data_IF_843410321733
#
_entry.id   IF_843410321733
#
_cell.length_a   1.000
_cell.length_b   1.000
_cell.length_c   1.000
_cell.angle_alpha   90.00
_cell.angle_beta   90.00
_cell.angle_gamma   90.00
#
_symmetry.space_group_name_H-M   'P 1'
#
loop_
_entity.id
_entity.type
_entity.pdbx_description
1 polymer ?
#
# COMPACT_ATOMS: atom_id res chain seq x y z
N UNK A 1 -3.87 -18.08 6.45
CA UNK A 1 -3.16 -16.99 5.22
C UNK A 1 -3.87 -16.07 5.55
N UNK A 2 -2.96 -15.02 5.70
CA UNK A 2 -2.84 -13.57 6.24
C UNK A 2 -2.55 -12.46 4.69
N UNK A 3 -3.41 -12.88 3.75
CA UNK A 3 -3.11 -12.33 2.51
C UNK A 3 -3.59 -10.98 2.44
N UNK A 4 -2.54 -9.78 3.40
CA UNK A 4 -2.89 -8.29 3.40
C UNK A 4 -2.37 -7.84 1.94
N UNK A 5 -3.43 -7.43 1.25
CA UNK A 5 -3.32 -7.00 -0.30
C UNK A 5 -1.96 -6.06 -0.74
N UNK A 6 -0.85 -6.11 -1.40
CA UNK A 6 -0.12 -5.07 -1.92
C UNK A 6 -0.29 -3.77 -2.17
N UNK A 7 0.38 -2.93 -1.88
CA UNK A 7 -0.37 -1.07 -2.17
C UNK A 7 -0.11 -1.02 -3.92
N UNK A 8 0.30 -1.59 -4.41
CA UNK A 8 0.74 -1.92 -5.99
C UNK A 8 -0.76 -2.04 -6.91
N UNK A 9 -1.25 -3.17 -5.78
CA UNK A 9 -2.79 -3.74 -6.31
C UNK A 9 -3.50 -2.52 -6.04
N UNK A 10 -3.66 -1.72 -4.97
CA UNK A 10 -4.46 -0.90 -4.42
C UNK A 10 -4.97 0.23 -4.91
N UNK A 11 -6.49 0.18 -5.89
CA UNK A 11 -7.18 1.07 -6.38
C UNK A 11 -7.43 2.53 -5.46
N UNK A 12 -7.47 2.56 -4.73
CA UNK A 12 -7.45 4.04 -3.67
C UNK A 12 -6.16 4.80 -4.15
N UNK A 13 -4.89 3.57 -3.69
CA UNK A 13 -3.82 4.34 -4.01
C UNK A 13 -3.60 4.64 -4.91
N UNK A 14 -3.76 4.12 -6.38
CA UNK A 14 -3.55 4.51 -7.57
C UNK A 14 -4.48 5.70 -7.69
N UNK A 15 -5.93 5.97 -7.11
CA UNK A 15 -6.34 7.19 -7.62
C UNK A 15 -5.70 8.39 -6.82
N UNK A 16 -5.35 8.08 -5.96
CA UNK A 16 -4.39 9.02 -4.85
C UNK A 16 -3.04 9.70 -5.80
N UNK A 17 -2.62 8.58 -6.15
CA UNK A 17 -1.24 9.06 -6.96
C UNK A 17 -2.20 10.08 -8.30
N UNK A 18 -2.39 8.87 -9.43
CA UNK A 18 -3.00 9.24 -10.37
C UNK A 18 -4.14 10.92 -10.32
N UNK A 19 -4.66 10.88 -9.61
CA UNK A 19 -5.91 12.23 -8.93
C UNK A 19 -4.55 13.44 -8.53
N UNK A 20 -3.54 12.79 -8.27
CA UNK A 20 -2.47 14.15 -7.48
C UNK A 20 -1.73 14.47 -8.85
N UNK A 21 -1.59 13.47 -9.60
CA UNK A 21 -0.61 14.03 -11.15
C UNK A 21 -1.61 14.84 -11.72
N UNK A 22 -2.68 14.24 -11.98
CA UNK A 22 -2.99 15.23 -13.34
C UNK A 22 -4.04 16.64 -11.99
N UNK A 23 -4.76 16.22 -10.78
CA UNK A 23 -4.91 18.04 -10.59
C UNK A 23 -3.46 18.92 -10.21
N UNK A 24 -2.37 18.35 -10.31
CA UNK A 24 -0.80 19.07 -10.68
C UNK A 24 -0.51 19.43 -12.05
N UNK A 25 -1.20 18.78 -13.03
CA UNK A 25 -0.71 18.95 -14.44
C UNK A 25 -1.83 20.40 -14.98
N UNK A 26 -3.29 19.99 -14.51
CA UNK A 26 -4.32 21.13 -14.92
C UNK A 26 -4.13 22.22 -14.12
N UNK A 27 -3.48 21.88 -13.02
CA UNK A 27 -3.43 22.97 -12.55
C UNK A 27 -2.38 24.12 -12.87
N UNK A 28 -0.72 23.50 -13.13
CA UNK A 28 -0.10 23.94 -13.88
C UNK A 28 -0.31 24.60 -15.49
N UNK A 29 -1.32 24.39 -15.97
CA UNK A 29 -1.79 24.60 -17.19
C UNK A 29 -2.42 25.34 -17.46
N UNK A 30 -3.74 25.89 -16.69
CA UNK A 30 -4.26 26.85 -16.11
C UNK A 30 -3.26 28.03 -15.80
N UNK A 31 -2.16 27.80 -14.74
CA UNK A 31 -1.70 29.00 -14.33
C UNK A 31 -0.41 29.43 -15.27
N UNK A 32 -0.45 28.65 -15.74
CA UNK A 32 0.89 28.67 -17.23
C UNK A 32 0.36 29.76 -18.60
N UNK A 33 -0.90 29.21 -18.83
CA UNK A 33 -1.79 30.28 -20.00
C UNK A 33 -2.03 31.30 -19.26
N UNK A 34 -2.49 31.81 -18.09
CA UNK A 34 -3.17 32.53 -17.30
C UNK A 34 -1.97 33.94 -17.74
N UNK A 35 -0.93 33.30 -17.07
CA UNK A 35 0.53 34.37 -16.77
C UNK A 35 1.38 34.59 -18.12
N UNK A 36 1.41 33.44 -19.15
CA UNK A 36 1.36 33.99 -20.39
C UNK A 36 0.42 35.16 -20.75
N UNK A 37 -0.80 34.99 -20.65
CA UNK A 37 -2.01 35.24 -21.44
C UNK A 37 -2.10 36.98 -21.17
N UNK A 38 -1.44 36.71 -19.62
CA UNK A 38 -1.51 38.69 -19.11
C UNK A 38 -0.06 39.15 -19.56
N UNK A 39 1.21 38.26 -19.43
CA UNK A 39 2.50 39.14 -20.19
C UNK A 39 2.36 39.34 -21.47
N UNK A 40 1.54 38.64 -22.41
CA UNK A 40 1.74 38.93 -23.44
C UNK A 40 0.76 40.74 -23.49
N UNK A 41 -0.53 40.75 -22.93
CA UNK A 41 -1.08 41.81 -22.74
C UNK A 41 -0.49 43.01 -22.32
N UNK A 42 0.05 42.88 -21.62
CA UNK A 42 0.71 43.50 -20.77
C UNK A 42 2.38 44.27 -21.68
N UNK A 43 2.34 43.44 -22.60
CA UNK A 43 3.93 43.57 -23.59
C UNK A 43 3.19 44.88 -24.51
N UNK A 44 2.25 43.86 -25.12
CA UNK A 44 1.33 44.88 -26.57
C UNK A 44 0.74 45.80 -25.99
N UNK A 45 0.85 46.08 -24.37
CA UNK A 45 0.04 47.14 -23.82
C UNK A 45 -2.09 47.44 -24.05
N UNK A 46 -2.24 46.02 -24.14
CA UNK A 46 -3.62 46.16 -24.19
C UNK A 46 -4.24 45.67 -23.26
N UNK A 47 -3.11 45.35 -22.21
CA UNK A 47 -3.93 44.42 -20.80
C UNK A 47 -5.76 45.31 -20.65
N UNK A 48 -6.52 44.57 -20.45
CA UNK A 48 -7.73 45.08 -19.93
C UNK A 48 -8.20 44.43 -18.25
N UNK A 49 -8.73 44.99 -18.19
CA UNK A 49 -9.05 44.55 -16.50
C UNK A 49 -10.27 43.15 -16.45
N UNK A 50 -10.25 42.67 -17.43
CA UNK A 50 -10.71 41.11 -17.50
C UNK A 50 -9.65 40.23 -17.52
N UNK A 51 -8.61 40.63 -18.56
CA UNK A 51 -7.09 40.18 -18.64
C UNK A 51 -6.37 40.22 -17.14
N UNK A 52 -7.07 40.81 -16.40
CA UNK A 52 -5.90 41.16 -14.95
C UNK A 52 -6.69 40.36 -13.81
N UNK A 53 -7.78 40.71 -13.64
CA UNK A 53 -9.00 40.93 -12.78
C UNK A 53 -9.37 38.89 -12.94
N UNK A 54 -9.63 38.53 -13.82
CA UNK A 54 -10.06 37.36 -14.09
C UNK A 54 -9.25 36.30 -14.75
N UNK A 55 -8.29 36.47 -14.78
CA UNK A 55 -7.04 36.21 -15.06
C UNK A 55 -6.84 35.59 -14.05
N UNK A 56 -6.48 36.34 -12.93
CA UNK A 56 -6.02 36.18 -11.86
C UNK A 56 -6.62 34.96 -10.64
N UNK A 57 -8.00 35.07 -10.58
CA UNK A 57 -8.42 34.24 -10.09
C UNK A 57 -8.49 32.65 -10.65
N UNK A 58 -8.37 32.75 -11.81
CA UNK A 58 -8.41 31.57 -12.78
C UNK A 58 -6.29 31.06 -12.15
N UNK A 59 -5.30 32.03 -12.09
CA UNK A 59 -4.25 32.11 -11.78
C UNK A 59 -3.95 30.87 -10.23
N UNK A 60 -5.00 32.25 -9.33
CA UNK A 60 -5.01 31.32 -8.07
C UNK A 60 -5.76 30.38 -8.39
N UNK A 61 -7.05 29.29 -8.72
CA UNK A 61 -7.48 28.10 -9.02
C UNK A 61 -6.35 27.30 -9.43
N UNK A 62 -5.20 27.71 -10.63
CA UNK A 62 -4.23 27.00 -11.14
C UNK A 62 -3.14 26.41 -9.91
N UNK A 63 -2.78 27.39 -9.19
CA UNK A 63 -1.86 27.33 -7.93
C UNK A 63 -2.24 26.56 -6.99
N UNK A 64 -3.69 26.70 -6.46
CA UNK A 64 -4.43 25.34 -5.65
C UNK A 64 -4.28 24.00 -5.98
N UNK A 65 -4.62 23.83 -7.49
CA UNK A 65 -4.61 22.60 -7.92
C UNK A 65 -3.54 22.13 -7.87
N UNK A 66 -2.00 22.82 -8.37
CA UNK A 66 -1.31 22.24 -7.77
C UNK A 66 -0.44 21.85 -6.51
N UNK A 67 -1.25 22.69 -5.57
CA UNK A 67 -0.91 22.44 -3.84
C UNK A 67 -1.69 21.35 -3.42
N UNK A 68 -2.94 21.32 -4.10
CA UNK A 68 -3.48 20.24 -3.52
C UNK A 68 -2.96 19.12 -4.21
N UNK A 69 -2.59 18.71 -5.56
CA UNK A 69 -1.73 17.36 -6.47
C UNK A 69 -0.52 16.95 -5.59
N UNK A 70 0.02 18.41 -5.37
CA UNK A 70 1.45 18.42 -4.32
C UNK A 70 1.07 17.84 -3.02
N UNK A 71 -0.09 17.67 -2.59
CA UNK A 71 -0.46 17.28 -0.79
C UNK A 71 -0.55 15.86 -1.24
N UNK A 72 -1.44 15.24 -2.73
CA UNK A 72 -1.46 14.20 -2.70
C UNK A 72 -0.63 13.11 -2.58
N UNK A 73 0.33 13.98 -3.87
CA UNK A 73 2.08 13.01 -3.72
C UNK A 73 2.39 12.89 -2.45
N UNK A 74 2.43 13.50 -1.78
CA UNK A 74 2.87 13.52 -0.50
C UNK A 74 2.57 12.38 0.51
N UNK A 75 0.95 12.67 0.49
CA UNK A 75 0.38 11.41 1.16
C UNK A 75 0.85 10.35 0.78
N UNK A 76 0.50 9.72 -0.73
CA UNK A 76 1.03 8.29 -1.61
C UNK A 76 2.67 8.44 -1.02
N UNK A 77 3.69 8.97 -1.07
CA UNK A 77 4.91 8.57 -0.84
C UNK A 77 4.98 8.42 0.53
N UNK A 78 4.07 8.95 2.02
CA UNK A 78 4.12 8.78 2.91
C UNK A 78 3.48 7.52 3.04
N UNK A 79 2.66 6.65 2.51
CA UNK A 79 2.15 5.69 2.77
C UNK A 79 3.14 4.21 1.52
N UNK A 80 3.58 5.33 0.90
CA UNK A 80 4.84 4.15 0.27
C UNK A 80 5.85 3.98 1.55
N UNK A 81 6.10 4.88 2.13
CA UNK A 81 7.22 4.22 3.04
C UNK A 81 7.00 3.59 4.24
N UNK A 82 5.77 3.85 4.57
CA UNK A 82 5.03 3.22 5.71
C UNK A 82 5.17 2.02 5.38
N UNK A 83 4.78 1.66 3.92
CA UNK A 83 4.67 -0.08 3.84
C UNK A 83 5.80 -0.40 3.62
N UNK A 84 7.35 0.13 3.16
CA UNK A 84 8.55 -0.54 2.91
C UNK A 84 9.35 -0.75 4.01
N UNK A 85 9.24 0.45 5.01
CA UNK A 85 9.54 0.14 6.51
C UNK A 85 8.93 -0.65 7.39
N UNK A 86 7.59 -1.27 7.36
CA UNK A 86 7.18 -1.52 8.18
C UNK A 86 6.69 -3.35 7.60
N UNK A 87 8.12 -3.70 6.90
CA UNK A 87 8.22 -5.33 6.02
C UNK A 87 8.77 -5.68 7.40
N UNK A 88 8.32 -6.58 8.58
CA UNK A 88 8.60 -7.31 9.33
C UNK A 88 9.16 -8.58 8.76
N UNK A 89 10.46 -8.96 9.05
CA UNK A 89 11.31 -10.46 7.87
C UNK A 89 9.61 -11.52 8.55
N UNK A 90 9.73 -11.60 7.65
CA UNK A 90 9.10 -12.88 7.53
C UNK A 90 10.12 -14.01 8.06
N UNK A 91 10.11 -14.47 9.28
CA UNK A 91 10.84 -15.70 9.74
C UNK A 91 10.53 -16.49 8.72
N UNK A 92 12.06 -17.45 8.01
CA UNK A 92 11.48 -18.27 6.99
C UNK A 92 11.21 -19.15 7.99
N UNK A 93 9.75 -19.88 7.53
CA UNK A 93 9.71 -21.28 8.06
C UNK A 93 10.55 -22.35 7.00
N UNK A 94 11.52 -22.85 8.09
CA UNK A 94 11.91 -23.73 7.15
C UNK A 94 11.15 -24.94 6.72
N UNK A 95 11.12 -25.59 5.75
CA UNK A 95 10.63 -26.42 5.19
C UNK A 95 10.24 -27.61 6.30
N UNK A 96 9.32 -28.04 6.92
CA UNK A 96 8.76 -28.89 7.16
C UNK A 96 8.83 -29.90 6.52
N UNK A 97 9.89 -30.79 6.89
CA UNK A 97 10.18 -32.36 6.48
C UNK A 97 9.02 -33.07 6.78
N UNK A 98 8.25 -33.75 5.84
CA UNK A 98 7.53 -34.90 5.58
C UNK A 98 8.11 -35.94 5.82
N UNK A 99 8.34 -36.28 6.78
CA UNK A 99 8.99 -38.00 7.18
C UNK A 99 7.69 -38.15 8.25
N UNK A 100 6.93 -39.16 7.09
CA UNK A 100 5.43 -39.89 7.71
C UNK A 100 6.66 -41.09 8.71
N UNK A 101 5.79 -40.78 10.03
CA UNK A 101 6.10 -41.87 10.68
C UNK A 101 4.34 -42.66 10.94
N UNK A 102 4.02 -43.62 10.34
CA UNK A 102 3.12 -44.36 10.17
C UNK A 102 3.04 -44.81 11.97
N UNK A 103 1.92 -44.78 12.45
CA UNK A 103 1.06 -45.08 13.44
C UNK A 103 1.32 -46.69 13.38
N UNK A 104 2.02 -47.56 14.21
CA UNK A 104 2.22 -49.29 13.97
C UNK A 104 1.30 -49.34 15.07
N UNK A 105 0.08 -50.16 14.70
CA UNK A 105 -1.35 -50.67 14.98
C UNK A 105 -0.45 -52.22 15.74
N UNK A 106 -0.83 -52.29 16.85
CA UNK A 106 -0.43 -53.59 17.15
C UNK A 106 -1.42 -54.16 18.26
N UNK A 107 -2.08 -55.68 18.53
CA UNK A 107 -3.31 -55.46 19.04
C UNK A 107 -2.87 -55.83 19.93
N UNK A 108 -4.41 -55.76 20.79
CA UNK A 108 -4.56 -56.25 22.14
C UNK A 108 -5.09 -57.45 21.71
N UNK A 109 -4.68 -58.83 22.27
CA UNK A 109 -5.01 -60.42 22.64
C UNK A 109 -4.37 -61.09 24.08
N UNK A 110 -5.04 -61.33 24.72
CA UNK A 110 -5.20 -62.59 25.71
C UNK A 110 -4.62 -62.87 26.58
N UNK A 111 -4.93 -63.01 27.79
CA UNK A 111 -5.22 -63.76 28.96
C UNK A 111 -3.98 -64.95 28.98
N UNK A 112 -3.69 -65.19 30.53
CA UNK A 112 -3.35 -66.41 31.09
C UNK A 112 -1.97 -67.19 31.42
N UNK A 113 -1.39 -66.94 32.14
CA UNK A 113 -0.87 -68.08 33.07
C UNK A 113 0.25 -67.55 34.19
N UNK A 114 -0.53 -67.79 35.36
CA UNK A 114 1.02 -67.88 36.30
C UNK A 114 1.54 -68.64 36.62
N UNK A 115 2.57 -69.02 36.97
CA UNK A 115 3.61 -70.02 37.59
C UNK A 115 3.61 -69.88 38.83
N UNK A 116 3.18 -70.97 39.57
CA UNK A 116 3.34 -71.27 41.07
C UNK A 116 4.80 -71.44 41.26
N UNK A 117 5.17 -70.73 42.32
CA UNK A 117 6.88 -71.76 42.86
C UNK A 117 6.57 -71.91 44.32
N UNK A 118 6.13 -73.05 44.97
CA UNK A 118 6.67 -74.38 45.75
C UNK A 118 6.25 -74.18 47.63
N UNK A 119 5.79 -75.05 47.98
CA UNK A 119 5.68 -74.85 49.54
C UNK A 119 6.86 -75.30 49.96
N UNK A 120 6.34 -75.97 51.62
CA UNK A 120 7.26 -76.56 52.56
C UNK A 120 8.32 -75.40 53.59
N UNK A 121 7.67 -75.63 55.16
CA UNK A 121 6.93 -76.35 55.49
C UNK A 121 6.66 -75.85 56.70
N UNK A 122 5.85 -77.08 57.03
CA UNK A 122 5.19 -77.26 58.72
C UNK A 122 5.06 -76.04 59.27
#
# INVERSE_FOLDING_TARGET
MNTRPRLTRSIPFWLLVAGSLASSAAGAVVLIDKLGTMETALTAGTATGVEVYVGQIWAVLGAILIGVGAIGLLLAFTLGALRAFAVTPQAQTAPEADDAIEPVDQPEDHDTTEPVLDGAAR
#
